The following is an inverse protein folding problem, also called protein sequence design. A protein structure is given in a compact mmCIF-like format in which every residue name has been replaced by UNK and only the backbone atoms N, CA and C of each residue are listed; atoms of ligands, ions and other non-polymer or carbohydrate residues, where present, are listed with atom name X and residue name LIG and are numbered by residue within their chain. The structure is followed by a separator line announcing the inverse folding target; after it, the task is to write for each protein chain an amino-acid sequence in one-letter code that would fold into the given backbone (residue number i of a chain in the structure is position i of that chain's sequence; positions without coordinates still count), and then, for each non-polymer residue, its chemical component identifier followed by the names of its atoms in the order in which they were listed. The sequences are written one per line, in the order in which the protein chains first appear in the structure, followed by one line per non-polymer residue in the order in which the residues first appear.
data_IF_790573972243
#
_entry.id   IF_790573972243
#
_cell.length_a   1.000
_cell.length_b   1.000
_cell.length_c   1.000
_cell.angle_alpha   90.00
_cell.angle_beta   90.00
_cell.angle_gamma   90.00
#
_symmetry.space_group_name_H-M   'P 1'
#
loop_
_entity.id
_entity.type
_entity.pdbx_description
1 polymer ?
#
# COMPACT_ATOMS: atom_id res chain seq x y z
N UNK A 1 -34.55 4.47 -7.99
CA UNK A 1 -33.36 5.28 -8.06
C UNK A 1 -33.85 6.46 -8.69
N UNK A 2 -33.37 7.65 -7.73
CA UNK A 2 -33.78 8.88 -8.74
C UNK A 2 -32.12 9.45 -9.15
N UNK A 3 -31.61 9.57 -9.95
CA UNK A 3 -30.91 9.84 -10.83
C UNK A 3 -30.24 11.42 -10.39
N UNK A 4 -29.43 11.28 -9.80
CA UNK A 4 -28.81 12.81 -9.16
C UNK A 4 -28.24 13.50 -10.51
N UNK A 5 -28.19 14.56 -10.86
CA UNK A 5 -27.10 15.11 -11.96
C UNK A 5 -25.94 15.18 -11.90
N UNK A 6 -25.46 14.66 -13.09
CA UNK A 6 -23.77 14.31 -12.65
C UNK A 6 -23.12 15.78 -12.35
N UNK A 7 -23.81 16.78 -12.18
CA UNK A 7 -23.28 17.56 -11.19
C UNK A 7 -23.13 17.79 -9.94
N UNK A 8 -24.01 17.16 -9.35
CA UNK A 8 -24.32 17.25 -7.92
C UNK A 8 -23.34 16.17 -7.07
N UNK A 9 -22.79 15.33 -8.30
CA UNK A 9 -21.93 14.20 -7.90
C UNK A 9 -20.36 14.44 -8.08
N UNK A 10 -20.18 15.82 -9.48
CA UNK A 10 -19.04 16.35 -8.93
C UNK A 10 -19.10 17.66 -7.84
N UNK A 11 -19.66 17.62 -6.58
CA UNK A 11 -19.51 17.86 -5.25
C UNK A 11 -18.05 17.93 -5.52
N UNK A 12 -17.61 19.08 -4.78
CA UNK A 12 -16.39 19.66 -3.76
C UNK A 12 -15.40 18.27 -3.90
N UNK A 13 -16.09 17.84 -3.20
CA UNK A 13 -15.65 16.86 -1.60
C UNK A 13 -15.25 15.51 -2.53
N UNK A 14 -15.85 15.31 -3.43
CA UNK A 14 -15.73 13.95 -4.39
C UNK A 14 -14.48 14.38 -4.86
N UNK A 15 -14.54 15.48 -5.54
CA UNK A 15 -13.26 15.93 -6.84
C UNK A 15 -11.96 15.61 -5.84
N UNK A 16 -11.77 16.51 -4.63
CA UNK A 16 -10.79 16.31 -3.56
C UNK A 16 -10.64 14.76 -3.39
N UNK A 17 -11.09 13.85 -3.12
CA UNK A 17 -11.02 12.32 -2.99
C UNK A 17 -10.61 12.13 -3.89
N UNK A 18 -10.89 12.08 -5.63
CA UNK A 18 -10.41 11.29 -6.50
C UNK A 18 -9.45 12.04 -6.99
N UNK A 19 -8.90 13.22 -6.48
CA UNK A 19 -8.02 13.87 -6.60
C UNK A 19 -6.46 13.25 -5.98
N UNK A 20 -6.82 12.72 -3.95
CA UNK A 20 -6.18 12.35 -3.74
C UNK A 20 -5.93 11.02 -3.96
N UNK A 21 -7.07 10.29 -4.52
CA UNK A 21 -6.50 8.79 -5.04
C UNK A 21 -5.40 8.86 -6.12
N UNK A 22 -5.98 10.05 -7.48
CA UNK A 22 -5.06 10.23 -8.61
C UNK A 22 -3.81 10.30 -8.01
N UNK A 23 -3.23 11.10 -7.07
CA UNK A 23 -2.35 11.41 -6.96
C UNK A 23 -1.19 9.99 -6.08
N UNK A 24 -1.98 9.38 -5.25
CA UNK A 24 -1.62 7.84 -4.37
C UNK A 24 -1.10 6.90 -5.67
N UNK A 25 -2.01 7.12 -6.56
CA UNK A 25 -2.18 5.72 -7.32
C UNK A 25 -0.76 5.45 -8.10
N UNK A 26 -0.21 6.24 -8.72
CA UNK A 26 1.01 6.44 -9.14
C UNK A 26 2.77 6.26 -8.71
N UNK A 27 2.25 6.47 -7.51
CA UNK A 27 3.46 6.45 -6.10
C UNK A 27 3.37 4.92 -5.79
N UNK A 28 2.33 4.06 -5.89
CA UNK A 28 1.91 2.56 -5.65
C UNK A 28 2.53 1.80 -6.26
N UNK A 29 2.22 2.15 -7.71
CA UNK A 29 2.25 1.11 -9.24
C UNK A 29 3.88 1.36 -9.01
N UNK A 30 4.61 2.50 -8.62
CA UNK A 30 6.11 3.03 -8.89
C UNK A 30 6.86 2.05 -7.80
N UNK A 31 6.31 1.97 -6.65
CA UNK A 31 6.97 1.44 -5.23
C UNK A 31 6.95 -0.11 -5.59
N UNK A 32 5.61 -0.58 -6.42
CA UNK A 32 5.60 -2.19 -6.93
C UNK A 32 6.58 -2.36 -7.83
N UNK A 33 6.73 -2.03 -8.75
CA UNK A 33 7.68 -2.03 -9.58
C UNK A 33 9.10 -1.79 -9.50
N UNK A 34 9.66 -0.95 -8.94
CA UNK A 34 10.89 -0.65 -7.73
C UNK A 34 11.53 -1.84 -7.11
N UNK A 35 10.45 -2.41 -6.16
CA UNK A 35 10.68 -3.32 -5.39
C UNK A 35 10.74 -4.88 -6.18
N UNK A 36 10.05 -5.11 -7.15
CA UNK A 36 10.46 -6.33 -7.94
C UNK A 36 11.63 -6.20 -8.68
N UNK A 37 11.92 -4.80 -9.07
CA UNK A 37 13.46 -4.69 -9.55
C UNK A 37 14.51 -5.11 -8.61
N UNK A 38 13.93 -4.13 -7.63
CA UNK A 38 14.98 -4.85 -6.25
C UNK A 38 16.02 -5.69 -5.80
N UNK A 39 14.31 -6.52 -5.84
CA UNK A 39 14.40 -7.77 -5.66
C UNK A 39 15.71 -9.15 -6.57
N UNK A 40 15.50 -8.44 -8.12
CA UNK A 40 16.37 -9.18 -8.92
C UNK A 40 17.62 -8.80 -8.98
N UNK A 41 17.93 -7.33 -8.58
CA UNK A 41 19.44 -6.71 -8.68
C UNK A 41 20.13 -7.22 -7.94
N UNK A 42 21.60 -7.90 -8.17
CA UNK A 42 22.98 -8.69 -7.31
C UNK A 42 23.31 -8.00 -6.05
N UNK A 43 23.67 -8.80 -4.83
CA UNK A 43 23.77 -8.21 -4.37
C UNK A 43 25.53 -7.22 -4.16
N UNK A 44 26.01 -7.47 -5.14
CA UNK A 44 27.24 -5.99 -5.21
C UNK A 44 26.26 -4.81 -5.53
N UNK A 45 25.26 -4.57 -6.18
CA UNK A 45 24.69 -3.24 -6.61
C UNK A 45 23.71 -2.86 -5.66
N UNK A 46 23.41 -3.95 -4.19
CA UNK A 46 22.51 -3.42 -3.28
C UNK A 46 21.38 -4.15 -3.26
N UNK A 47 20.55 -5.02 -4.30
CA UNK A 47 19.66 -5.87 -4.06
C UNK A 47 20.05 -6.89 -3.34
N UNK A 48 18.78 -7.70 -3.67
CA UNK A 48 18.45 -9.21 -3.10
C UNK A 48 19.08 -10.62 -4.06
N UNK A 49 19.17 -10.29 -4.85
CA UNK A 49 19.80 -11.52 -6.12
C UNK A 49 18.80 -13.24 -5.89
N UNK A 50 17.20 -12.35 -5.54
CA UNK A 50 16.56 -13.37 -5.25
C UNK A 50 16.18 -14.01 -6.74
N UNK A 51 16.40 -15.59 -6.80
CA UNK A 51 15.79 -16.31 -7.82
C UNK A 51 14.30 -15.73 -8.35
N UNK A 52 13.87 -15.78 -9.95
CA UNK A 52 12.78 -15.46 -10.24
C UNK A 52 11.25 -16.00 -9.91
N UNK A 53 11.40 -17.49 -9.60
CA UNK A 53 10.48 -18.45 -8.83
C UNK A 53 10.73 -18.35 -7.24
N UNK A 54 11.50 -17.41 -6.54
CA UNK A 54 11.15 -17.29 -5.68
C UNK A 54 10.69 -15.59 -5.18
N UNK A 55 11.15 -14.71 -6.26
CA UNK A 55 10.10 -13.30 -6.48
C UNK A 55 8.82 -13.75 -6.61
N UNK A 56 8.28 -14.49 -7.33
CA UNK A 56 7.08 -14.76 -7.58
C UNK A 56 6.40 -15.53 -6.65
N UNK A 57 6.88 -16.70 -5.62
CA UNK A 57 6.62 -16.87 -4.76
C UNK A 57 6.11 -16.12 -3.52
N UNK A 58 7.20 -15.16 -3.02
CA UNK A 58 7.27 -14.20 -2.09
C UNK A 58 5.86 -13.08 -2.77
N UNK A 59 5.73 -13.05 -3.82
CA UNK A 59 4.31 -11.93 -4.71
C UNK A 59 3.25 -12.14 -3.91
N UNK A 60 3.29 -14.03 -4.44
CA UNK A 60 1.97 -14.36 -4.40
C UNK A 60 1.67 -14.61 -2.88
N UNK A 61 2.17 -14.96 -1.97
CA UNK A 61 1.90 -14.57 -0.43
C UNK A 61 1.67 -13.55 -0.03
N UNK A 62 2.47 -13.02 -0.39
CA UNK A 62 2.25 -11.12 0.06
C UNK A 62 0.67 -10.97 -0.69
N UNK A 63 0.19 -10.82 -2.05
CA UNK A 63 -1.41 -11.34 -2.20
C UNK A 63 -1.98 -11.84 -1.39
N UNK A 64 -1.77 -13.01 -0.87
CA UNK A 64 -2.99 -13.91 -0.11
C UNK A 64 -2.76 -13.07 1.17
N UNK A 65 -2.30 -12.73 1.71
CA UNK A 65 -1.65 -12.41 3.35
C UNK A 65 -2.47 -10.74 2.98
N UNK A 66 -2.14 -10.18 2.06
CA UNK A 66 -3.29 -8.59 1.93
C UNK A 66 -4.48 -9.32 1.78
N UNK A 67 -4.52 -9.66 0.97
CA UNK A 67 -6.59 -9.99 1.06
C UNK A 67 -6.96 -10.30 2.34
N UNK A 68 -6.46 -11.48 3.12
CA UNK A 68 -6.81 -11.95 4.39
C UNK A 68 -6.66 -10.71 5.51
N UNK A 69 -5.83 -10.11 5.54
CA UNK A 69 -5.45 -8.74 6.73
C UNK A 69 -6.30 -7.89 5.93
N UNK A 70 -6.54 -7.18 4.48
CA UNK A 70 -7.38 -6.45 4.33
C UNK A 70 -9.01 -6.59 4.94
N UNK A 71 -9.03 -8.35 4.70
CA UNK A 71 -10.67 -8.60 5.13
C UNK A 71 -11.24 -8.42 6.32
N UNK A 72 -9.81 -9.01 7.30
CA UNK A 72 -9.92 -9.22 8.46
C UNK A 72 -9.84 -7.54 9.91
N UNK A 73 -8.92 -7.10 8.96
CA UNK A 73 -8.33 -5.42 9.78
C UNK A 73 -8.71 -4.26 9.16
N UNK A 74 -9.22 -4.19 8.36
CA UNK A 74 -9.77 -2.87 7.50
C UNK A 74 -10.67 -2.57 8.19
N UNK A 75 -11.88 -3.04 8.66
CA UNK A 75 -13.15 -2.84 9.73
C UNK A 75 -12.74 -2.47 11.10
N UNK A 76 -11.95 -2.76 11.38
CA UNK A 76 -11.57 -2.97 13.01
C UNK A 76 -10.43 -1.50 13.29
N UNK A 77 -9.63 -1.37 11.76
CA UNK A 77 -8.59 0.04 12.05
C UNK A 77 -9.76 0.97 11.66
N UNK A 78 -10.93 0.74 10.78
CA UNK A 78 -11.62 1.78 10.28
C UNK A 78 -12.62 2.24 11.33
N UNK A 79 -12.88 1.64 12.18
CA UNK A 79 -13.66 1.64 13.29
C UNK A 79 -13.09 2.76 14.70
N UNK A 80 -11.64 1.97 14.80
CA UNK A 80 -10.86 2.55 15.89
C UNK A 80 -10.28 4.10 15.31
N UNK A 81 -9.75 4.11 14.70
CA UNK A 81 -8.81 5.16 14.12
C UNK A 81 -9.80 6.04 13.16
N UNK A 82 -11.20 6.03 12.69
CA UNK A 82 -11.77 6.72 11.74
C UNK A 82 -11.22 7.08 10.55
N UNK A 83 -12.06 7.42 9.70
CA UNK A 83 -11.45 7.44 8.17
C UNK A 83 -11.32 8.81 7.75
N UNK A 84 -10.98 9.60 8.31
CA UNK A 84 -10.05 10.52 7.96
C UNK A 84 -8.28 9.92 8.52
N UNK A 85 -8.01 10.01 9.73
CA UNK A 85 -6.62 9.55 10.36
C UNK A 85 -6.54 7.98 9.91
N UNK A 86 -7.40 7.04 9.56
CA UNK A 86 -6.91 6.37 9.10
C UNK A 86 -6.37 6.44 7.77
N UNK A 87 -6.40 7.70 6.85
CA UNK A 87 -6.15 7.38 5.35
C UNK A 87 -4.80 8.16 5.61
N UNK A 88 -4.74 8.55 6.23
CA UNK A 88 -3.35 10.02 6.44
C UNK A 88 -2.42 8.70 6.91
N UNK A 89 -2.54 7.71 8.19
CA UNK A 89 -2.06 6.97 8.55
C UNK A 89 -1.24 5.77 7.04
N UNK A 90 -2.49 5.49 6.78
CA UNK A 90 -1.65 4.48 5.47
C UNK A 90 -0.68 5.50 4.49
N UNK A 91 -0.80 6.53 4.38
CA UNK A 91 -0.18 7.42 3.23
C UNK A 91 1.29 8.06 4.20
N UNK A 92 1.57 7.89 5.49
CA UNK A 92 2.45 8.15 6.37
C UNK A 92 3.21 6.79 6.51
N UNK A 93 2.44 5.83 6.60
CA UNK A 93 3.11 4.20 5.96
C UNK A 93 4.26 4.20 4.82
N UNK A 94 3.96 4.98 3.98
CA UNK A 94 4.89 4.84 3.13
C UNK A 94 6.36 5.73 3.05
N UNK A 95 6.32 6.78 3.67
CA UNK A 95 8.00 6.87 4.22
C UNK A 95 8.94 5.73 5.18
N UNK A 96 8.34 5.31 6.35
CA UNK A 96 9.16 4.01 6.44
C UNK A 96 9.14 3.73 5.51
N UNK A 97 8.10 2.82 4.83
CA UNK A 97 8.64 2.02 3.39
C UNK A 97 9.77 2.12 2.86
N UNK A 98 9.81 3.19 2.15
CA UNK A 98 10.73 4.30 1.83
C UNK A 98 12.26 4.13 2.43
N UNK A 99 11.65 4.25 3.85
CA UNK A 99 13.59 4.07 4.86
C UNK A 99 13.79 2.81 4.49
N UNK A 100 13.10 1.77 4.52
CA UNK A 100 13.08 0.65 4.70
C UNK A 100 14.53 -0.59 3.35
N UNK A 101 14.00 0.25 2.43
CA UNK A 101 14.81 0.01 0.84
C UNK A 101 16.39 0.28 1.04
N UNK A 102 16.73 1.65 1.73
CA UNK A 102 18.14 1.74 1.83
C UNK A 102 19.17 0.60 3.07
N UNK A 103 17.76 0.68 3.78
CA UNK A 103 18.36 -0.30 5.16
C UNK A 103 18.51 -1.74 4.62
N UNK A 104 17.86 -2.13 4.02
CA UNK A 104 17.91 -3.61 3.45
C UNK A 104 18.93 -3.56 2.85
N UNK A 105 19.16 -2.84 1.81
CA UNK A 105 20.40 -2.48 1.23
C UNK A 105 21.61 -2.78 1.78
N UNK A 106 21.82 -1.64 2.67
CA UNK A 106 23.25 -1.58 3.74
C UNK A 106 23.15 -2.94 3.93
N UNK A 107 21.99 -3.70 5.04
CA UNK A 107 22.58 -4.72 5.70
C UNK A 107 22.75 -5.87 4.73
N UNK A 108 22.43 -6.02 3.49
CA UNK A 108 22.42 -7.08 2.31
C UNK A 108 23.94 -6.75 1.43
N UNK A 109 24.51 -5.49 1.69
CA UNK A 109 25.69 -5.36 1.64
C UNK A 109 26.96 -5.89 2.45
N UNK A 110 26.60 -5.54 3.81
CA UNK A 110 27.72 -6.24 4.75
C UNK A 110 27.53 -7.46 5.28
N UNK A 111 26.30 -8.40 5.35
CA UNK A 111 25.69 -9.62 5.35
C UNK A 111 25.43 -10.42 4.95
N UNK A 112 25.26 -10.21 3.52
CA UNK A 112 24.73 -11.11 2.15
C UNK A 112 23.21 -11.17 2.48
N UNK A 113 22.52 -12.28 2.49
CA UNK A 113 21.43 -13.23 2.72
C UNK A 113 21.40 -13.51 4.08
N UNK A 114 21.56 -12.52 5.11
CA UNK A 114 21.68 -13.16 6.45
C UNK A 114 19.55 -13.33 6.78
N UNK A 115 19.66 -13.72 7.70
CA UNK A 115 18.25 -14.08 8.61
C UNK A 115 17.40 -12.40 8.95
N UNK A 116 18.10 -11.68 9.03
CA UNK A 116 17.80 -10.07 9.59
C UNK A 116 17.26 -9.21 8.56
N UNK A 117 18.14 -9.54 7.43
CA UNK A 117 17.08 -9.30 5.09
C UNK A 117 16.34 -9.59 5.13
N UNK A 118 16.18 -10.77 5.68
CA UNK A 118 14.43 -11.61 5.54
C UNK A 118 13.49 -10.89 6.55
N UNK A 119 13.81 -10.81 7.65
CA UNK A 119 13.40 -9.86 8.12
C UNK A 119 12.73 -8.54 8.30
N UNK A 120 13.70 -7.66 8.03
CA UNK A 120 13.53 -6.33 7.03
C UNK A 120 12.71 -6.56 5.51
N UNK A 121 12.74 -7.30 4.82
CA UNK A 121 11.73 -7.47 3.51
C UNK A 121 10.52 -8.13 4.12
N UNK A 122 10.34 -9.06 5.42
CA UNK A 122 8.93 -8.97 5.88
C UNK A 122 8.50 -7.86 6.66
N UNK A 123 8.87 -7.13 7.24
CA UNK A 123 8.43 -5.63 7.44
C UNK A 123 8.21 -4.77 6.77
N UNK A 124 9.12 -4.60 5.62
CA UNK A 124 8.37 -3.82 4.52
C UNK A 124 7.32 -4.76 3.57
N UNK A 125 7.03 -5.61 3.56
CA UNK A 125 5.71 -6.24 3.09
C UNK A 125 4.76 -6.06 4.14
N UNK A 126 4.52 -6.09 5.12
CA UNK A 126 3.62 -5.28 5.82
C UNK A 126 3.46 -4.19 6.02
N UNK A 127 4.18 -3.04 6.16
CA UNK A 127 3.89 -1.78 5.74
C UNK A 127 3.34 -1.65 4.34
N UNK A 128 3.80 -2.58 3.51
CA UNK A 128 3.10 -2.50 1.80
C UNK A 128 1.52 -2.42 1.79
N UNK A 129 0.96 -3.76 2.83
CA UNK A 129 -0.32 -4.31 2.83
C UNK A 129 -0.86 -3.28 3.90
N UNK A 130 -0.17 -2.70 4.70
CA UNK A 130 -1.21 -1.27 5.35
C UNK A 130 -0.91 -0.17 4.48
N UNK A 131 -0.45 -0.07 3.44
CA UNK A 131 -0.59 1.18 2.84
C UNK A 131 -1.79 1.09 1.64
N UNK A 132 -1.88 -0.23 1.13
CA UNK A 132 -2.89 -0.70 0.39
C UNK A 132 -3.76 -0.67 0.77
N UNK A 133 -4.44 -0.67 2.09
CA UNK A 133 -5.36 -0.14 2.84
C UNK A 133 -6.03 0.84 2.74
N UNK A 134 -5.12 2.12 2.20
CA UNK A 134 -5.87 3.07 2.04
C UNK A 134 -6.53 3.13 0.58
N UNK A 135 -6.68 2.56 -0.28
CA UNK A 135 -7.57 2.49 -1.33
C UNK A 135 -9.23 2.25 -1.12
N UNK A 136 -8.69 1.55 0.11
CA UNK A 136 -10.47 0.99 0.37
C UNK A 136 -11.21 2.20 1.26
N UNK A 137 -9.96 2.76 2.04
CA UNK A 137 -10.73 4.19 3.01
C UNK A 137 -10.82 5.16 1.52
N UNK A 138 -10.28 5.35 0.96
CA UNK A 138 -10.58 6.11 -0.23
C UNK A 138 -12.02 5.88 -0.87
N UNK A 139 -11.87 4.71 -1.04
CA UNK A 139 -13.56 3.84 -2.02
C UNK A 139 -14.47 4.55 -0.86
N UNK A 140 -14.29 4.23 0.37
CA UNK A 140 -15.53 4.41 1.10
C UNK A 140 -15.72 5.69 1.49
N UNK A 141 -14.68 6.57 1.42
CA UNK A 141 -15.29 7.83 1.07
C UNK A 141 -15.95 8.71 0.26
N UNK A 142 -15.39 8.32 -1.07
CA UNK A 142 -15.97 8.71 -2.45
C UNK A 142 -17.74 7.89 -1.96
N UNK A 143 -17.99 6.50 -2.21
CA UNK A 143 -19.02 6.03 -1.84
C UNK A 143 -20.26 6.49 -0.81
N UNK A 144 -19.68 7.08 0.43
CA UNK A 144 -20.34 8.07 1.62
C UNK A 144 -20.37 9.16 1.26
N UNK A 145 -19.52 10.06 0.08
CA UNK A 145 -20.24 11.26 -0.38
C UNK A 145 -21.24 11.21 -1.42
N UNK A 146 -21.10 9.93 -1.98
CA UNK A 146 -21.45 9.75 -4.02
C UNK A 146 -23.00 9.23 -3.22
N UNK A 147 -22.77 8.55 -2.26
CA UNK A 147 -24.48 8.00 -1.86
C UNK A 147 -25.57 8.87 -1.66
N UNK A 148 -26.43 9.73 -2.19
CA UNK A 148 -27.83 10.07 -1.95
C UNK A 148 -28.29 9.61 -0.91
N UNK A 149 -28.28 9.94 0.65
CA UNK A 149 -29.75 10.13 1.32
C UNK A 149 -29.36 8.25 2.00
N UNK A 150 -28.56 8.25 2.75
CA UNK A 150 -29.01 7.55 4.11
C UNK A 150 -29.79 8.33 5.17
N UNK A 151 -31.21 8.38 4.91
CA UNK A 151 -32.16 8.73 5.52
C UNK A 151 -33.52 8.00 6.17
#
# INVERSE_FOLDING_TARGET
MKSLPFRDLLATRVVIETCAYAAAAPIEISLRAVRTVFYAIPISMGGLELDVPAIGTILAMLGILNGVLQMLFFVRLHDWLGGKNLYLFFVFSRFPMLALFPAISFTAKAQGLSYFVYLLVGLQLLAFIISYSAYGVVFMHICNVSAPNRA
#
